data_IF_722556179028
#
_entry.id   IF_722556179028
#
_cell.length_a   1.000
_cell.length_b   1.000
_cell.length_c   1.000
_cell.angle_alpha   90.00
_cell.angle_beta   90.00
_cell.angle_gamma   90.00
#
_symmetry.space_group_name_H-M   'P 1'
#
loop_
_entity.id
_entity.type
_entity.pdbx_description
1 polymer ?
#
# COMPACT_ATOMS: atom_id res chain seq x y z
N UNK A 1 7.54 -55.52 -12.06
CA UNK A 1 8.20 -54.51 -10.73
C UNK A 1 7.27 -53.52 -10.77
N UNK A 2 6.55 -53.34 -9.96
CA UNK A 2 5.59 -52.69 -9.92
C UNK A 2 6.94 -51.01 -8.64
N UNK A 3 7.29 -51.32 -8.27
CA UNK A 3 8.27 -50.40 -7.70
C UNK A 3 8.89 -49.73 -8.71
N UNK A 4 9.17 -50.02 -9.79
CA UNK A 4 9.93 -49.37 -11.16
C UNK A 4 8.81 -48.12 -11.33
N UNK A 5 7.48 -48.73 -12.03
CA UNK A 5 6.82 -47.97 -12.89
C UNK A 5 6.34 -47.11 -11.71
N UNK A 6 6.37 -46.95 -10.52
CA UNK A 6 6.10 -45.80 -9.88
C UNK A 6 7.28 -44.92 -9.06
N UNK A 7 8.19 -45.45 -9.35
CA UNK A 7 9.81 -44.43 -9.51
C UNK A 7 9.46 -43.46 -10.46
N UNK A 8 9.62 -44.44 -11.53
CA UNK A 8 9.47 -43.78 -13.12
C UNK A 8 8.31 -42.39 -13.10
N UNK A 9 7.26 -43.18 -12.45
CA UNK A 9 5.91 -42.02 -12.84
C UNK A 9 6.16 -40.74 -12.00
N UNK A 10 6.48 -41.18 -10.44
CA UNK A 10 6.35 -39.73 -9.96
C UNK A 10 7.99 -39.38 -10.21
N UNK A 11 8.98 -39.83 -10.91
CA UNK A 11 10.01 -39.24 -11.70
C UNK A 11 9.20 -37.71 -12.42
N UNK A 12 8.61 -38.81 -13.82
CA UNK A 12 7.83 -37.55 -14.84
C UNK A 12 6.87 -36.56 -14.06
N UNK A 13 5.96 -37.29 -13.36
CA UNK A 13 5.17 -36.54 -12.42
C UNK A 13 5.85 -34.92 -11.41
N UNK A 14 7.45 -35.50 -10.58
CA UNK A 14 7.91 -34.08 -10.72
C UNK A 14 8.31 -32.92 -11.09
N UNK A 15 8.95 -33.84 -12.62
CA UNK A 15 9.81 -33.34 -13.39
C UNK A 15 8.86 -32.49 -14.46
N UNK A 16 7.39 -32.77 -14.63
CA UNK A 16 6.75 -32.12 -15.06
C UNK A 16 6.03 -30.88 -14.16
N UNK A 17 5.60 -31.23 -13.29
CA UNK A 17 5.33 -29.62 -11.99
C UNK A 17 6.65 -28.96 -12.08
N UNK A 18 7.76 -29.07 -12.51
CA UNK A 18 8.75 -28.55 -11.80
C UNK A 18 8.86 -27.21 -13.71
N UNK A 19 8.22 -28.17 -14.70
CA UNK A 19 8.61 -27.17 -16.10
C UNK A 19 7.19 -26.28 -15.88
N UNK A 20 5.99 -26.95 -15.78
CA UNK A 20 5.03 -26.20 -15.26
C UNK A 20 4.99 -24.28 -14.79
N UNK A 21 5.95 -25.31 -13.00
CA UNK A 21 6.25 -23.92 -12.43
C UNK A 21 7.11 -23.13 -12.69
N UNK A 22 8.05 -23.37 -13.53
CA UNK A 22 8.94 -22.59 -14.42
C UNK A 22 7.92 -21.76 -15.76
N UNK A 23 7.30 -22.14 -16.14
CA UNK A 23 6.71 -21.61 -17.36
C UNK A 23 5.76 -20.81 -17.12
N UNK A 24 5.35 -21.22 -15.64
CA UNK A 24 4.02 -20.15 -15.16
C UNK A 24 4.71 -18.78 -14.54
N UNK A 25 5.72 -18.86 -14.10
CA UNK A 25 6.55 -18.16 -12.76
C UNK A 25 6.58 -16.62 -13.58
N UNK A 26 7.30 -16.50 -15.52
CA UNK A 26 7.79 -15.33 -15.73
C UNK A 26 6.36 -14.73 -15.89
N UNK A 27 5.76 -15.45 -16.89
CA UNK A 27 4.06 -14.03 -17.09
C UNK A 27 3.30 -14.11 -15.84
N UNK A 28 3.64 -14.45 -14.59
CA UNK A 28 2.80 -14.17 -12.81
C UNK A 28 4.04 -12.69 -13.17
N UNK A 29 5.07 -13.33 -12.70
CA UNK A 29 5.68 -12.58 -12.62
C UNK A 29 5.67 -10.84 -13.32
N UNK A 30 5.60 -10.97 -14.62
CA UNK A 30 5.42 -9.88 -15.33
C UNK A 30 4.09 -9.41 -15.33
N UNK A 31 2.95 -9.92 -15.04
CA UNK A 31 1.48 -8.88 -14.64
C UNK A 31 1.59 -8.82 -13.24
N UNK A 32 1.96 -9.29 -12.01
CA UNK A 32 2.15 -8.38 -10.71
C UNK A 32 2.75 -7.22 -11.37
N UNK A 33 4.00 -7.31 -11.95
CA UNK A 33 5.13 -6.32 -11.90
C UNK A 33 4.21 -5.29 -12.67
N UNK A 34 3.30 -5.51 -13.18
CA UNK A 34 2.31 -4.58 -14.20
C UNK A 34 1.67 -4.07 -13.45
N UNK A 35 0.81 -4.25 -13.15
CA UNK A 35 -0.26 -4.19 -11.26
C UNK A 35 0.35 -3.19 -10.67
N UNK A 36 1.49 -3.46 -9.99
CA UNK A 36 2.01 -2.88 -9.39
C UNK A 36 2.81 -1.57 -9.67
N UNK A 37 3.23 -1.46 -11.08
CA UNK A 37 3.47 -0.12 -11.98
C UNK A 37 2.76 0.57 -12.21
N UNK A 38 1.46 -0.22 -12.57
CA UNK A 38 -0.09 0.69 -12.96
C UNK A 38 -0.89 1.28 -11.34
N UNK A 39 -0.20 0.81 -10.36
CA UNK A 39 -0.96 1.38 -9.29
C UNK A 39 -0.24 2.30 -8.42
N UNK A 40 0.68 2.45 -8.57
CA UNK A 40 2.28 3.88 -8.14
C UNK A 40 1.08 4.73 -8.34
N UNK A 41 1.08 5.84 -7.35
CA UNK A 41 0.77 7.12 -6.92
C UNK A 41 1.82 7.98 -7.69
N UNK A 42 2.69 8.24 -7.70
CA UNK A 42 3.67 8.69 -8.68
C UNK A 42 4.87 8.34 -9.19
N UNK A 43 5.86 8.75 -10.26
CA UNK A 43 7.11 7.97 -10.61
C UNK A 43 8.26 8.37 -9.36
N UNK A 44 8.63 9.22 -8.38
CA UNK A 44 8.85 9.14 -7.18
C UNK A 44 8.24 9.54 -5.83
N UNK A 45 8.76 8.59 -5.10
CA UNK A 45 7.86 8.80 -3.38
C UNK A 45 9.08 8.64 -2.36
N UNK A 46 9.19 10.05 -1.63
CA UNK A 46 9.87 9.96 -1.14
C UNK A 46 9.66 10.26 0.85
N UNK A 47 10.32 9.13 1.33
CA UNK A 47 9.92 9.80 2.96
C UNK A 47 11.06 10.11 4.00
N UNK A 48 10.89 11.80 4.29
CA UNK A 48 11.58 12.28 4.67
C UNK A 48 12.28 11.64 6.00
N UNK A 49 13.71 12.23 7.23
CA UNK A 49 13.70 11.38 8.17
C UNK A 49 13.44 12.55 8.96
N UNK A 50 13.37 13.90 8.31
CA UNK A 50 12.94 15.31 9.21
C UNK A 50 12.28 16.34 7.87
N UNK A 51 11.40 16.68 8.29
CA UNK A 51 10.67 17.48 7.27
C UNK A 51 11.32 18.58 6.53
N UNK A 52 12.00 18.81 5.49
CA UNK A 52 12.97 19.12 4.35
C UNK A 52 12.08 20.28 2.98
N UNK A 53 11.70 21.46 3.24
CA UNK A 53 11.15 22.00 1.93
C UNK A 53 12.07 21.67 0.70
N UNK A 54 11.28 21.43 -0.04
CA UNK A 54 12.30 21.71 -1.92
C UNK A 54 12.15 22.94 -2.46
N UNK A 55 12.68 23.43 -3.75
CA UNK A 55 12.62 23.95 -4.42
C UNK A 55 11.75 24.06 -5.20
N UNK A 56 11.41 22.34 -5.63
CA UNK A 56 10.66 21.78 -6.74
C UNK A 56 9.17 21.97 -6.98
N UNK A 57 8.99 22.62 -8.01
CA UNK A 57 7.27 22.90 -8.40
C UNK A 57 6.58 21.81 -8.49
N UNK A 58 6.93 20.89 -8.76
CA UNK A 58 5.93 19.36 -8.72
C UNK A 58 6.21 18.79 -7.72
N UNK A 59 6.69 18.89 -6.56
CA UNK A 59 6.70 17.80 -5.56
C UNK A 59 5.37 18.30 -4.68
N UNK A 60 4.83 17.25 -4.21
CA UNK A 60 3.57 17.33 -3.68
C UNK A 60 3.70 16.66 -2.13
N UNK A 61 3.71 17.58 -0.86
CA UNK A 61 3.46 16.94 0.18
C UNK A 61 2.64 16.33 0.35
N UNK A 62 2.62 15.14 1.28
CA UNK A 62 1.74 14.18 1.64
C UNK A 62 2.09 13.57 3.37
N UNK A 63 1.69 13.12 3.92
CA UNK A 63 1.88 12.81 5.42
C UNK A 63 1.44 10.94 5.34
N UNK A 64 2.25 10.44 6.60
CA UNK A 64 2.47 8.81 6.19
C UNK A 64 2.50 8.44 7.58
N UNK A 65 2.30 7.39 7.97
CA UNK A 65 2.70 6.72 9.20
C UNK A 65 2.57 5.25 9.10
N UNK A 66 2.84 4.35 10.10
CA UNK A 66 2.20 3.05 9.88
C UNK A 66 1.92 2.52 11.21
N UNK A 67 0.73 1.57 11.18
CA UNK A 67 -0.04 1.06 11.98
C UNK A 67 0.04 -0.45 12.03
N UNK A 68 -0.56 -1.07 13.09
CA UNK A 68 -0.53 -2.42 12.94
C UNK A 68 -1.73 -3.21 13.33
N UNK A 69 -2.31 -3.83 12.20
CA UNK A 69 -3.57 -4.85 12.71
C UNK A 69 -3.46 -5.23 13.37
N UNK A 70 -5.30 -6.03 13.94
CA UNK A 70 -5.31 -7.18 14.92
C UNK A 70 -4.13 -8.30 14.60
N UNK A 71 -4.02 -8.58 13.38
CA UNK A 71 -3.18 -9.79 12.79
C UNK A 71 -1.41 -9.12 13.26
N UNK A 72 -1.42 -8.30 13.84
CA UNK A 72 0.33 -7.93 13.73
C UNK A 72 0.73 -7.31 12.47
N UNK A 73 0.32 -7.07 11.29
CA UNK A 73 0.63 -7.00 10.53
C UNK A 73 0.65 -5.51 9.88
N UNK A 74 2.05 -4.64 9.72
CA UNK A 74 1.93 -3.11 9.26
C UNK A 74 1.26 -2.67 7.96
N UNK A 75 0.70 -1.83 8.12
CA UNK A 75 -0.63 -0.84 7.55
C UNK A 75 -0.12 0.67 7.55
N UNK A 76 0.37 0.69 6.32
CA UNK A 76 0.81 2.29 5.90
C UNK A 76 -0.26 3.14 5.79
N UNK A 77 -0.58 4.10 6.45
CA UNK A 77 -1.35 5.37 6.86
C UNK A 77 -1.15 6.59 6.03
N UNK A 78 -1.73 6.86 4.82
CA UNK A 78 -1.16 8.00 4.39
C UNK A 78 -2.67 9.02 3.75
N UNK A 79 -2.13 10.25 4.23
CA UNK A 79 -2.88 11.81 4.54
C UNK A 79 -2.13 12.19 3.34
N UNK A 80 -3.49 12.80 1.94
CA UNK A 80 -3.37 13.19 0.94
C UNK A 80 -3.62 14.38 1.05
N UNK A 81 -3.09 15.25 0.25
CA UNK A 81 -3.77 16.35 -0.04
C UNK A 81 -4.97 16.61 -0.93
N UNK A 82 -5.93 17.50 -0.23
CA UNK A 82 -7.25 17.84 -1.19
C UNK A 82 -7.20 18.35 -2.65
N UNK A 83 -5.83 18.81 -2.78
CA UNK A 83 -5.60 19.34 -4.77
C UNK A 83 -4.77 18.30 -4.90
N UNK A 84 -4.42 16.99 -4.51
CA UNK A 84 -3.18 15.96 -4.84
C UNK A 84 -3.79 15.45 -6.61
N UNK A 85 -2.25 16.02 -7.18
CA UNK A 85 -1.98 15.61 -8.68
C UNK A 85 -2.17 14.21 -9.12
N UNK A 86 -1.65 13.49 -7.95
CA UNK A 86 -1.31 12.38 -8.23
C UNK A 86 -2.30 11.43 -7.38
N UNK A 87 -3.34 11.32 -6.99
CA UNK A 87 -4.35 10.91 -6.25
C UNK A 87 -5.60 10.56 -7.38
N UNK A 88 -5.65 11.51 -8.26
CA UNK A 88 -6.42 11.25 -9.45
C UNK A 88 -8.03 12.18 -8.66
N UNK A 89 -8.86 11.72 -7.38
CA UNK A 89 -9.90 12.35 -6.93
C UNK A 89 -9.28 12.41 -5.50
N UNK A 90 -10.06 13.66 -5.26
CA UNK A 90 -9.74 14.72 -3.72
C UNK A 90 -10.45 13.34 -2.98
N UNK A 91 -9.69 13.06 -1.80
CA UNK A 91 -10.53 12.85 -0.51
C UNK A 91 -11.52 13.36 0.19
N UNK A 92 -12.85 13.19 0.28
CA UNK A 92 -13.48 14.00 1.14
C UNK A 92 -13.18 14.29 2.49
N UNK A 93 -13.39 15.18 3.41
CA UNK A 93 -13.03 15.20 4.98
C UNK A 93 -13.83 14.26 5.75
N UNK A 94 -13.12 13.79 6.34
CA UNK A 94 -14.30 12.44 7.45
C UNK A 94 -14.19 11.07 6.10
N UNK A 95 -13.80 11.23 4.79
CA UNK A 95 -13.91 9.68 4.23
C UNK A 95 -12.05 9.07 4.55
N UNK A 96 -12.52 7.69 4.65
CA UNK A 96 -11.49 6.65 4.78
C UNK A 96 -11.33 5.81 3.45
N UNK A 97 -10.06 5.58 2.55
CA UNK A 97 -10.11 4.82 1.68
C UNK A 97 -9.13 3.88 1.79
N UNK A 98 -9.43 2.52 1.89
CA UNK A 98 -9.07 1.20 2.12
C UNK A 98 -8.32 0.33 0.48
N UNK A 99 -7.30 0.13 0.63
CA UNK A 99 -6.48 -0.60 -0.46
C UNK A 99 -7.35 -2.00 -0.60
N UNK A 100 -7.58 -2.11 -2.37
CA UNK A 100 -8.43 -3.29 -2.40
C UNK A 100 -7.36 -4.36 -2.14
N UNK A 101 -5.86 -4.28 -2.11
CA UNK A 101 -5.40 -4.98 -1.63
C UNK A 101 -5.57 -5.93 0.34
N UNK A 102 -5.72 -4.63 0.63
CA UNK A 102 -6.05 -5.35 2.53
C UNK A 102 -7.63 -5.31 2.10
N UNK A 103 -8.50 -5.09 1.84
CA UNK A 103 -9.66 -5.44 1.32
C UNK A 103 -9.84 -6.78 0.97
N UNK A 104 -9.45 -7.48 -0.17
CA UNK A 104 -9.83 -8.55 -0.24
C UNK A 104 -8.50 -9.63 0.72
N UNK A 105 -7.73 -9.39 1.09
CA UNK A 105 -7.03 -9.91 2.03
C UNK A 105 -7.47 -10.68 2.98
N UNK A 106 -8.61 -9.34 3.75
CA UNK A 106 -9.24 -10.07 5.23
C UNK A 106 -10.72 -9.56 4.88
N UNK A 107 -11.18 -9.92 4.11
CA UNK A 107 -12.54 -9.53 3.18
C UNK A 107 -13.50 -8.54 4.05
N UNK A 108 -12.97 -7.61 4.10
CA UNK A 108 -13.22 -6.14 4.52
C UNK A 108 -14.06 -5.71 3.36
N UNK A 109 -15.10 -4.73 3.75
CA UNK A 109 -16.22 -4.41 2.44
C UNK A 109 -16.31 -2.89 3.21
N UNK A 110 -16.70 -2.01 1.73
CA UNK A 110 -17.86 -0.88 2.68
C UNK A 110 -18.26 -0.71 3.35
N UNK A 111 -18.13 0.44 4.47
CA UNK A 111 -19.05 0.42 5.88
C UNK A 111 -18.57 -0.39 6.55
N UNK A 112 -17.54 -1.33 6.82
CA UNK A 112 -16.69 -1.94 7.81
C UNK A 112 -15.73 -0.77 8.64
N UNK A 113 -15.71 -1.26 10.13
CA UNK A 113 -14.71 -0.75 10.91
C UNK A 113 -13.53 -1.68 11.32
N UNK A 114 -12.48 -0.70 10.38
CA UNK A 114 -11.17 -1.59 10.41
C UNK A 114 -10.64 -0.81 12.22
N UNK A 115 -9.63 -1.70 13.02
CA UNK A 115 -9.08 -0.64 13.86
C UNK A 115 -7.42 -1.10 14.10
N UNK A 116 -7.06 0.02 13.98
CA UNK A 116 -5.69 -0.36 13.82
C UNK A 116 -5.18 -0.09 14.73
N UNK A 117 -3.68 -0.36 15.55
CA UNK A 117 -3.32 0.14 16.54
C UNK A 117 -1.84 0.78 15.90
N UNK A 118 -1.21 1.45 17.52
CA UNK A 118 0.23 2.09 16.96
C UNK A 118 1.50 0.98 17.97
N UNK A 119 2.52 0.48 17.00
CA UNK A 119 3.36 -0.11 17.40
C UNK A 119 3.53 0.03 18.67
N UNK A 120 3.75 -0.42 19.71
CA UNK A 120 4.37 -0.20 21.34
C UNK A 120 3.64 0.20 21.98
N UNK A 121 2.53 0.93 21.65
CA UNK A 121 1.73 2.08 22.59
C UNK A 121 0.49 1.57 22.34
N UNK A 122 -0.11 1.72 23.57
CA UNK A 122 -1.92 1.61 23.53
C UNK A 122 -2.86 2.51 22.93
N UNK A 123 -2.45 2.70 22.16
CA UNK A 123 -3.57 3.76 21.07
C UNK A 123 -4.09 2.98 19.89
N UNK A 124 -5.17 2.84 19.92
CA UNK A 124 -5.99 2.15 18.90
C UNK A 124 -6.73 3.38 18.33
N UNK A 125 -7.22 3.18 16.83
CA UNK A 125 -7.69 3.95 15.95
C UNK A 125 -8.75 2.94 15.57
N UNK A 126 -10.39 3.95 15.03
CA UNK A 126 -10.41 3.19 14.48
C UNK A 126 -11.50 3.78 12.93
N UNK A 127 -11.52 3.40 11.70
CA UNK A 127 -11.34 3.37 10.59
C UNK A 127 -12.91 3.31 9.97
N UNK A 128 -13.79 3.73 9.54
CA UNK A 128 -14.70 2.88 8.86
C UNK A 128 -14.54 3.20 7.35
N UNK A 129 -14.65 2.37 6.51
CA UNK A 129 -13.83 2.44 5.41
C UNK A 129 -15.18 2.80 4.46
N UNK A 130 -14.99 4.04 3.42
CA UNK A 130 -15.84 4.46 2.92
C UNK A 130 -15.71 4.04 1.47
N UNK A 131 -14.58 3.77 0.83
CA UNK A 131 -14.48 3.16 -0.28
C UNK A 131 -13.19 2.35 -1.00
N UNK A 132 -13.20 1.87 -1.77
CA UNK A 132 -11.75 0.89 -2.18
C UNK A 132 -11.11 1.97 -2.58
N UNK A 133 -9.55 2.12 -2.73
CA UNK A 133 -8.62 2.38 -3.74
C UNK A 133 -7.67 1.44 -4.80
N UNK A 134 -7.54 1.14 -5.46
CA UNK A 134 -6.98 0.22 -6.25
C UNK A 134 -5.30 0.60 -6.22
N UNK A 135 -5.08 -0.21 -4.99
CA UNK A 135 -3.27 0.14 -4.54
C UNK A 135 -3.17 -1.97 -3.76
N UNK A 136 -3.04 -2.79 -5.22
CA UNK A 136 -2.85 -4.06 -4.88
C UNK A 136 -1.70 -4.47 -4.18
N UNK A 137 -0.48 -3.69 -4.44
CA UNK A 137 0.96 -4.18 -3.81
C UNK A 137 1.16 -4.38 -1.95
N UNK A 138 0.23 -3.04 -1.81
CA UNK A 138 0.57 -2.95 -0.37
C UNK A 138 -0.68 -2.65 0.42
N UNK A 139 -0.76 -3.01 1.91
CA UNK A 139 -1.44 -2.99 2.72
C UNK A 139 -1.45 -1.61 3.18
N UNK A 140 -2.83 -0.54 2.90
CA UNK A 140 -2.69 1.35 2.60
C UNK A 140 -4.30 1.98 3.13
N UNK A 141 -3.82 2.70 3.51
CA UNK A 141 -5.39 3.37 4.40
C UNK A 141 -4.88 4.97 3.85
N UNK A 142 -5.88 5.64 3.26
CA UNK A 142 -5.84 6.89 2.72
C UNK A 142 -6.72 7.84 3.11
N UNK A 143 -6.54 9.20 3.27
CA UNK A 143 -7.52 9.79 3.67
C UNK A 143 -7.43 11.46 3.72
N UNK A 144 -7.52 12.36 3.81
CA UNK A 144 -7.43 13.75 3.59
C UNK A 144 -6.51 14.09 4.99
N UNK A 145 -5.51 14.91 4.16
CA UNK A 145 -3.99 15.43 5.06
C UNK A 145 -4.69 15.98 6.17
N UNK A 146 -5.38 16.60 6.43
CA UNK A 146 -5.97 17.40 7.42
C UNK A 146 -6.61 16.37 8.72
N UNK A 147 -7.49 15.71 8.11
CA UNK A 147 -8.04 14.52 8.66
C UNK A 147 -7.13 13.30 9.59
N UNK A 148 -6.07 13.44 8.62
CA UNK A 148 -4.44 12.65 9.82
C UNK A 148 -3.72 13.50 9.98
N UNK A 149 -4.05 14.60 10.12
CA UNK A 149 -3.29 15.76 11.31
C UNK A 149 -3.67 15.76 12.20
N UNK A 150 -5.29 15.97 12.58
CA UNK A 150 -6.22 16.20 13.14
C UNK A 150 -6.46 14.63 14.37
N UNK A 151 -6.33 13.79 13.72
CA UNK A 151 -6.68 12.51 14.02
C UNK A 151 -4.93 11.85 14.68
N UNK A 152 -3.70 12.07 14.58
CA UNK A 152 -2.53 11.83 15.19
C UNK A 152 -1.91 13.09 15.25
N UNK A 153 -2.34 13.99 16.10
CA UNK A 153 -2.33 15.19 16.67
C UNK A 153 -0.94 15.70 16.19
N UNK A 154 -0.87 16.07 14.76
CA UNK A 154 -0.16 16.52 14.04
C UNK A 154 0.25 18.30 13.95
N UNK A 155 0.92 18.86 13.87
CA UNK A 155 1.05 20.09 13.38
C UNK A 155 -0.06 20.44 11.90
N UNK A 156 -0.87 21.27 11.77
CA UNK A 156 -0.72 21.94 10.65
C UNK A 156 -0.43 21.50 9.00
N UNK A 157 1.31 22.05 9.74
CA UNK A 157 1.88 21.90 8.35
C UNK A 157 2.91 20.86 8.04
N UNK A 158 2.28 19.35 9.19
CA UNK A 158 3.04 18.35 8.88
C UNK A 158 3.00 17.59 8.29
N UNK A 159 3.81 17.13 7.38
CA UNK A 159 4.42 16.16 6.52
C UNK A 159 5.24 15.51 6.59
N UNK A 160 5.43 14.59 5.84
CA UNK A 160 6.70 13.40 6.17
C UNK A 160 7.28 12.91 4.71
N UNK A 161 6.94 13.33 3.56
CA UNK A 161 7.44 13.15 2.43
C UNK A 161 6.58 13.97 1.16
N UNK A 162 7.13 13.37 0.27
CA UNK A 162 6.87 13.92 -1.22
C UNK A 162 6.78 12.95 -2.44
N UNK A 163 5.72 13.36 -2.91
CA UNK A 163 5.36 12.61 -4.80
C UNK A 163 6.03 13.63 -5.47
N UNK A 164 6.80 12.97 -6.40
CA UNK A 164 6.98 13.60 -7.55
C UNK A 164 7.29 13.07 -8.79
N UNK A 165 7.15 13.70 -9.82
CA UNK A 165 7.09 13.02 -11.22
C UNK A 165 8.88 13.23 -12.05
N UNK A 166 9.65 13.74 -10.87
CA UNK A 166 10.84 14.51 -11.26
C UNK A 166 12.11 13.94 -10.22
N UNK A 167 12.92 13.40 -10.44
CA UNK A 167 14.05 12.90 -8.95
C UNK A 167 14.35 14.43 -8.52
N UNK A 168 14.27 14.42 -7.29
CA UNK A 168 14.41 15.96 -6.73
C UNK A 168 15.98 15.25 -5.54
N UNK A 169 16.83 16.39 -5.79
CA UNK A 169 18.24 16.50 -6.06
C UNK A 169 18.30 17.16 -4.21
N UNK A 170 17.72 17.98 -3.49
CA UNK A 170 18.37 19.04 -2.62
C UNK A 170 17.47 18.55 -1.33
N UNK A 171 16.68 17.43 -1.04
CA UNK A 171 16.09 16.75 -0.36
C UNK A 171 16.99 15.73 0.49
#
# INVERSE_FOLDING_TARGET
NLTAYLTLFLGVLMASFLLFFGLMLSPLLDHFKGEVLDSEIAAYQYILKAPVETSADDAEKYAVLSLENPNGEEITVYGISEDSKYFGEPIPDGEVLLSDGYMEKYGVQQGDTVTLTKKYADNSYDFTVDASYHYPATLALFMNINDFRKMFDKDENYFSGYFSDQKLNDI
#
